data_IF_754601416232
#
_entry.id   IF_754601416232
#
_cell.length_a   1.000
_cell.length_b   1.000
_cell.length_c   1.000
_cell.angle_alpha   90.00
_cell.angle_beta   90.00
_cell.angle_gamma   90.00
#
_symmetry.space_group_name_H-M   'P 1'
#
loop_
_entity.id
_entity.type
_entity.pdbx_description
1 polymer ?
#
# COMPACT_ATOMS: atom_id res chain seq x y z
N UNK A 1 -8.26 -0.91 4.23
CA UNK A 1 -8.10 0.09 5.97
C UNK A 1 -8.39 -0.83 7.12
N UNK A 2 -9.97 -0.95 6.83
CA UNK A 2 -10.68 -2.15 7.53
C UNK A 2 -10.24 -3.41 8.42
N UNK A 3 -9.83 -4.08 6.77
CA UNK A 3 -8.88 -5.82 6.99
C UNK A 3 -7.54 -5.34 7.85
N UNK A 4 -6.83 -4.25 7.32
CA UNK A 4 -5.55 -4.18 8.09
C UNK A 4 -5.68 -4.08 9.52
N UNK A 5 -6.80 -3.06 10.05
CA UNK A 5 -6.64 -2.76 11.34
C UNK A 5 -7.36 -4.18 12.30
N UNK A 6 -8.09 -4.92 11.53
CA UNK A 6 -8.67 -6.61 12.04
C UNK A 6 -7.49 -7.20 12.15
N UNK A 7 -6.44 -7.40 10.72
CA UNK A 7 -5.57 -8.09 11.14
C UNK A 7 -4.12 -7.33 12.27
N UNK A 8 -4.33 -6.04 13.17
CA UNK A 8 -3.72 -5.48 13.63
C UNK A 8 -4.25 -6.15 15.70
N UNK A 9 -5.82 -6.17 15.43
CA UNK A 9 -6.62 -6.50 16.75
C UNK A 9 -6.42 -8.03 16.69
N UNK A 10 -6.36 -9.26 15.61
CA UNK A 10 -6.06 -10.20 15.64
C UNK A 10 -4.55 -10.83 15.58
N UNK A 11 -3.83 -9.76 16.07
CA UNK A 11 -2.11 -10.05 16.08
C UNK A 11 -1.50 -10.80 15.21
N UNK A 12 -1.92 -10.50 13.88
CA UNK A 12 -1.48 -11.40 12.66
C UNK A 12 -0.75 -10.46 11.61
N UNK A 13 0.04 -11.08 10.67
CA UNK A 13 1.00 -9.68 9.99
C UNK A 13 2.00 -9.05 10.08
N UNK A 14 2.34 -9.32 11.45
CA UNK A 14 3.31 -8.38 12.24
C UNK A 14 4.47 -7.99 11.27
N UNK A 15 4.96 -6.76 11.62
CA UNK A 15 6.57 -6.18 10.85
C UNK A 15 7.82 -7.55 11.50
N UNK A 16 9.02 -6.45 11.18
CA UNK A 16 10.54 -7.26 11.68
C UNK A 16 10.34 -6.78 13.16
N UNK A 17 11.69 -7.20 13.60
CA UNK A 17 11.49 -6.81 15.22
C UNK A 17 11.66 -5.56 15.04
N UNK A 18 11.91 -4.96 15.85
CA UNK A 18 12.41 -3.05 16.30
C UNK A 18 12.47 -3.14 17.69
N UNK A 19 13.47 -1.78 17.86
CA UNK A 19 14.13 -1.50 19.00
C UNK A 19 12.94 -0.20 19.13
N UNK A 20 12.59 0.34 18.36
CA UNK A 20 11.18 2.02 18.40
C UNK A 20 10.57 1.82 19.58
N UNK A 21 10.11 2.92 20.02
CA UNK A 21 9.31 3.11 21.17
C UNK A 21 8.07 2.69 21.23
N UNK A 22 7.55 2.79 19.41
CA UNK A 22 5.74 2.10 19.52
C UNK A 22 5.67 1.11 19.02
N UNK A 23 7.01 -0.06 19.39
CA UNK A 23 7.23 -1.01 18.85
C UNK A 23 6.05 -2.14 20.07
N UNK A 24 5.32 -3.22 19.31
CA UNK A 24 4.14 -4.06 19.54
C UNK A 24 4.57 -5.26 20.35
N UNK A 25 4.27 -5.60 21.58
CA UNK A 25 4.89 -7.18 21.72
C UNK A 25 3.10 -7.92 21.08
N UNK A 26 3.39 -8.91 20.21
CA UNK A 26 2.04 -9.58 19.47
C UNK A 26 2.08 -10.61 20.22
N UNK A 27 1.35 -11.15 20.64
CA UNK A 27 0.95 -12.53 22.00
C UNK A 27 1.24 -13.95 21.36
N UNK A 28 1.36 -13.61 19.50
CA UNK A 28 0.89 -14.84 18.55
C UNK A 28 2.08 -14.83 18.03
N UNK A 29 3.43 -13.51 18.35
CA UNK A 29 5.06 -13.86 18.12
C UNK A 29 5.46 -14.62 18.35
N UNK A 30 6.47 -15.54 17.61
CA UNK A 30 6.96 -16.67 18.40
C UNK A 30 8.63 -16.13 19.41
N UNK A 31 8.44 -14.74 19.61
CA UNK A 31 9.69 -14.14 20.22
C UNK A 31 8.80 -13.67 21.17
N UNK A 32 7.56 -13.45 21.63
CA UNK A 32 6.66 -12.92 22.78
C UNK A 32 7.30 -13.29 23.74
N UNK A 33 7.72 -14.52 24.53
CA UNK A 33 8.49 -14.79 25.67
C UNK A 33 9.60 -14.29 26.02
N UNK A 34 10.21 -13.99 24.48
CA UNK A 34 11.31 -12.83 24.53
C UNK A 34 11.27 -11.49 24.83
N UNK A 35 10.07 -11.03 25.04
CA UNK A 35 9.83 -9.45 25.05
C UNK A 35 10.19 -8.63 23.80
N UNK A 36 10.24 -9.73 22.70
CA UNK A 36 11.17 -8.64 21.64
C UNK A 36 9.46 -7.96 20.96
N UNK A 37 9.87 -6.54 20.93
CA UNK A 37 8.72 -5.34 20.39
C UNK A 37 8.78 -5.93 18.33
N UNK A 38 7.68 -5.67 17.85
CA UNK A 38 7.76 -5.39 16.62
C UNK A 38 6.75 -4.47 15.92
N UNK A 39 7.64 -4.04 14.80
CA UNK A 39 6.71 -2.69 13.76
C UNK A 39 4.91 -3.48 13.63
N UNK A 40 4.54 -2.52 13.77
CA UNK A 40 2.98 -2.69 13.97
C UNK A 40 2.48 -2.48 12.60
N UNK A 41 3.15 -3.20 11.30
CA UNK A 41 3.51 -3.05 9.90
C UNK A 41 2.02 -2.57 9.55
N UNK A 42 0.71 -3.63 10.10
CA UNK A 42 -0.78 -3.51 10.19
C UNK A 42 -1.23 -2.20 9.84
N UNK A 43 -0.78 -1.27 11.05
CA UNK A 43 -0.92 -0.22 10.89
C UNK A 43 -0.50 1.06 9.81
N UNK A 44 0.74 0.53 9.75
CA UNK A 44 1.32 1.41 8.09
C UNK A 44 0.57 0.84 6.99
N UNK A 45 0.37 -0.48 7.02
CA UNK A 45 -0.50 -0.60 5.42
C UNK A 45 -1.66 0.34 5.65
N UNK A 46 -2.54 0.14 6.95
CA UNK A 46 -3.78 0.60 7.14
C UNK A 46 -3.81 2.27 7.02
N UNK A 47 -2.78 2.96 7.31
CA UNK A 47 -2.54 3.98 6.68
C UNK A 47 -2.29 4.33 5.47
N UNK A 48 -1.56 3.70 5.12
CA UNK A 48 -0.56 4.12 3.61
C UNK A 48 -1.68 3.61 2.74
N UNK A 49 -1.40 2.27 2.88
CA UNK A 49 -2.49 1.45 1.85
C UNK A 49 -3.79 1.92 1.56
N UNK A 50 -4.50 2.08 2.70
CA UNK A 50 -6.11 2.86 2.88
C UNK A 50 -6.08 4.33 3.30
N UNK A 51 -5.93 4.75 4.02
CA UNK A 51 -6.47 6.13 4.50
C UNK A 51 -5.77 6.81 3.39
N UNK A 52 -4.26 7.13 3.29
CA UNK A 52 -3.65 8.06 2.20
C UNK A 52 -4.28 7.88 0.98
N UNK A 53 -3.88 6.62 0.45
CA UNK A 53 -4.54 6.70 -1.05
C UNK A 53 -6.32 7.06 -1.02
N UNK A 54 -7.13 6.95 -0.01
CA UNK A 54 -8.33 6.89 0.14
C UNK A 54 -8.44 8.92 0.11
N UNK A 55 -7.83 9.37 1.41
CA UNK A 55 -7.85 10.68 0.89
C UNK A 55 -7.40 11.57 -0.75
N UNK A 56 -5.82 10.95 -0.85
CA UNK A 56 -6.19 11.39 -2.33
C UNK A 56 -6.93 11.46 -3.07
N UNK A 57 -7.40 10.24 -3.92
CA UNK A 57 -8.61 9.64 -4.38
C UNK A 57 -9.54 10.83 -4.49
N UNK A 58 -10.35 10.96 -2.92
CA UNK A 58 -11.73 11.45 -2.78
C UNK A 58 -11.03 13.00 -2.80
N UNK A 59 -9.60 13.28 -2.42
CA UNK A 59 -9.33 14.85 -2.67
C UNK A 59 -9.52 15.39 -4.13
N UNK A 60 -8.73 14.17 -4.89
CA UNK A 60 -8.64 14.49 -6.44
C UNK A 60 -9.95 14.09 -7.34
N UNK A 61 -11.04 13.56 -6.66
CA UNK A 61 -12.60 13.50 -6.98
C UNK A 61 -13.27 14.57 -6.88
N UNK A 62 -13.00 15.37 -5.74
CA UNK A 62 -14.16 16.49 -5.36
C UNK A 62 -13.19 17.98 -5.99
N UNK A 63 -11.95 17.90 -6.14
CA UNK A 63 -11.23 19.00 -6.53
C UNK A 63 -10.87 19.01 -8.25
N UNK A 64 -11.15 17.89 -8.63
CA UNK A 64 -10.94 17.91 -10.27
C UNK A 64 -11.96 17.33 -10.97
N UNK A 65 -12.64 18.02 -12.08
CA UNK A 65 -13.55 17.40 -13.11
C UNK A 65 -12.68 15.81 -13.63
N UNK A 66 -11.60 15.69 -13.32
CA UNK A 66 -11.07 14.84 -13.95
C UNK A 66 -11.88 13.10 -14.72
N UNK A 67 -12.77 12.70 -13.84
CA UNK A 67 -13.38 11.97 -14.07
C UNK A 67 -14.70 12.00 -15.18
N UNK A 68 -14.89 13.67 -15.32
CA UNK A 68 -15.66 13.82 -16.54
C UNK A 68 -14.88 14.40 -17.98
N UNK A 69 -13.43 14.88 -17.51
CA UNK A 69 -12.60 15.15 -18.57
C UNK A 69 -11.87 14.22 -18.99
N UNK A 70 -11.16 13.40 -18.16
CA UNK A 70 -10.52 12.30 -18.56
C UNK A 70 -10.41 10.94 -17.97
N UNK A 71 -11.95 9.93 -18.34
CA UNK A 71 -12.17 8.66 -18.11
C UNK A 71 -10.78 8.27 -18.09
N UNK A 72 -10.67 7.26 -16.70
CA UNK A 72 -9.90 6.33 -16.56
C UNK A 72 -8.11 7.04 -16.23
N UNK A 73 -8.20 8.13 -15.75
CA UNK A 73 -6.80 8.92 -15.16
C UNK A 73 -6.71 8.75 -13.69
N UNK A 74 -8.13 8.83 -13.10
CA UNK A 74 -7.58 8.81 -11.53
C UNK A 74 -7.66 6.90 -11.07
N UNK A 75 -8.15 6.20 -12.04
CA UNK A 75 -7.67 4.91 -11.49
C UNK A 75 -6.61 4.36 -11.86
N UNK A 76 -5.50 5.24 -12.55
CA UNK A 76 -4.52 4.59 -13.10
C UNK A 76 -3.80 5.43 -12.07
N UNK A 77 -3.76 6.67 -11.54
CA UNK A 77 -3.34 7.53 -10.27
C UNK A 77 -3.34 6.68 -9.02
N UNK A 78 -4.74 5.81 -8.84
CA UNK A 78 -4.55 5.08 -7.55
C UNK A 78 -3.79 3.96 -7.57
N UNK A 79 -3.80 3.70 -8.70
CA UNK A 79 -2.51 2.01 -8.76
C UNK A 79 -1.26 2.30 -9.08
N UNK A 80 -0.85 3.46 -9.08
CA UNK A 80 1.04 3.68 -8.83
C UNK A 80 0.80 4.64 -7.51
N UNK A 81 -0.01 5.30 -6.84
CA UNK A 81 -0.14 5.60 -5.38
C UNK A 81 0.05 4.78 -4.47
N UNK A 82 -1.36 3.66 -4.73
CA UNK A 82 -1.29 2.10 -3.89
C UNK A 82 0.08 1.38 -3.88
N UNK A 83 0.61 1.20 -5.16
CA UNK A 83 1.86 0.41 -5.88
C UNK A 83 3.11 1.06 -4.89
N UNK A 84 3.59 2.53 -4.56
CA UNK A 84 4.00 2.84 -3.84
C UNK A 84 3.92 2.95 -2.38
N UNK A 85 2.78 3.03 -2.15
CA UNK A 85 2.28 2.76 -0.50
C UNK A 85 3.02 1.20 0.39
N UNK A 86 2.42 0.30 -0.90
CA UNK A 86 2.79 -1.03 -0.54
C UNK A 86 4.42 -1.21 -0.82
N UNK A 87 4.94 -0.55 -1.38
CA UNK A 87 6.19 -0.73 -1.78
C UNK A 87 7.26 -0.08 0.35
N UNK A 88 6.40 0.83 0.04
CA UNK A 88 6.81 1.42 1.40
C UNK A 88 6.74 0.70 2.61
N UNK A 89 5.21 0.21 3.26
CA UNK A 89 5.15 -0.40 4.14
C UNK A 89 5.64 -1.75 3.90
N UNK A 90 6.06 -2.64 2.91
CA UNK A 90 6.69 -3.86 3.00
C UNK A 90 8.46 -3.58 3.68
N UNK A 91 9.03 -2.44 3.54
CA UNK A 91 9.90 -2.10 4.55
C UNK A 91 10.28 -2.79 6.02
N UNK A 92 9.12 -2.28 6.14
CA UNK A 92 8.52 -2.85 7.71
C UNK A 92 8.16 -4.24 8.06
N UNK A 93 7.52 -4.88 7.03
CA UNK A 93 7.14 -6.37 6.94
C UNK A 93 7.86 -7.68 7.21
N UNK A 94 7.44 -7.94 7.95
CA UNK A 94 8.23 -9.63 8.25
C UNK A 94 8.12 -10.19 6.60
N UNK A 95 8.99 -10.62 6.07
CA UNK A 95 8.59 -11.64 4.89
C UNK A 95 7.64 -13.33 5.58
N UNK A 96 6.31 -13.07 5.09
CA UNK A 96 6.06 -14.54 5.36
C UNK A 96 5.60 -15.84 4.31
N UNK A 97 6.30 -15.15 3.15
CA UNK A 97 7.45 -15.93 2.55
C UNK A 97 8.52 -16.26 1.26
N UNK A 98 9.22 -16.76 0.88
CA UNK A 98 10.10 -17.00 0.20
C UNK A 98 10.00 -15.99 -0.90
N UNK A 99 11.47 -15.28 -0.48
CA UNK A 99 11.28 -13.86 -1.52
C UNK A 99 11.52 -14.59 -3.37
N UNK A 100 11.01 -13.52 -4.01
CA UNK A 100 10.62 -13.60 -5.31
C UNK A 100 11.80 -12.87 -5.98
N UNK A 101 13.34 -13.44 -6.30
CA UNK A 101 13.95 -12.39 -7.03
C UNK A 101 14.49 -11.84 -5.85
N UNK A 102 15.00 -12.02 -4.19
CA UNK A 102 15.31 -10.90 -3.47
C UNK A 102 14.36 -10.17 -3.07
N UNK A 103 12.97 -10.00 -3.83
CA UNK A 103 12.27 -8.88 -3.17
C UNK A 103 11.16 -9.48 -2.79
N UNK A 104 10.14 -8.89 -2.03
CA UNK A 104 8.81 -9.67 -1.21
C UNK A 104 8.01 -9.32 -2.36
N UNK A 105 6.82 -10.51 -2.68
CA UNK A 105 5.68 -10.56 -2.67
C UNK A 105 5.17 -9.82 -3.47
N UNK A 106 5.11 -8.41 -2.39
CA UNK A 106 4.39 -7.17 -2.28
C UNK A 106 5.01 -5.90 -3.46
N UNK A 107 6.54 -6.14 -3.23
CA UNK A 107 7.50 -5.41 -3.82
C UNK A 107 7.28 -5.64 -5.40
N UNK A 108 7.49 -7.18 -5.69
CA UNK A 108 7.00 -7.62 -6.90
C UNK A 108 5.95 -7.45 -7.65
N UNK A 109 5.04 -7.75 -7.50
CA UNK A 109 3.66 -7.44 -7.64
C UNK A 109 3.13 -5.76 -7.77
N UNK A 110 3.85 -4.91 -7.21
CA UNK A 110 3.70 -3.32 -7.05
C UNK A 110 4.46 -2.71 -8.36
N UNK A 111 5.87 -3.38 -8.65
CA UNK A 111 6.43 -2.89 -10.71
C UNK A 111 5.42 -2.90 -11.41
N UNK A 112 4.26 -3.91 -11.35
CA UNK A 112 3.71 -4.13 -12.60
C UNK A 112 2.48 -3.09 -12.50
N UNK A 113 1.96 -2.95 -11.17
CA UNK A 113 0.68 -2.13 -11.00
C UNK A 113 1.37 -0.78 -11.34
N UNK A 114 2.55 -0.31 -11.08
CA UNK A 114 3.36 0.55 -11.47
C UNK A 114 2.93 1.02 -12.70
N UNK A 115 3.60 -0.23 -13.63
CA UNK A 115 3.93 0.05 -15.29
C UNK A 115 2.62 -0.15 -15.49
N UNK A 116 1.17 -0.40 -15.28
CA UNK A 116 -0.35 -0.92 -15.42
C UNK A 116 -0.81 0.99 -15.29
N UNK A 117 -0.76 1.21 -14.17
CA UNK A 117 -1.43 2.56 -13.83
C UNK A 117 -0.70 3.41 -14.86
N UNK A 118 0.70 3.37 -14.58
CA UNK A 118 0.99 5.02 -16.08
C UNK A 118 0.61 4.36 -17.19
N UNK A 119 0.43 3.12 -17.59
CA UNK A 119 0.23 3.04 -18.71
C UNK A 119 -1.43 3.36 -19.11
N UNK A 120 -2.07 2.67 -17.96
CA UNK A 120 -3.60 3.43 -18.06
C UNK A 120 -3.73 5.17 -17.91
N UNK A 121 -2.81 5.87 -17.22
CA UNK A 121 -2.87 7.57 -17.35
C UNK A 121 -2.74 8.12 -18.99
N UNK A 122 -1.49 7.43 -19.51
CA UNK A 122 -0.98 7.72 -20.85
C UNK A 122 -2.15 7.21 -22.02
N UNK A 123 -2.86 6.90 -21.81
CA UNK A 123 -4.16 5.77 -23.14
C UNK A 123 -5.36 7.13 -21.96
N UNK A 124 -5.31 7.16 -21.29
CA UNK A 124 -6.61 8.38 -20.56
C UNK A 124 -6.50 9.62 -21.17
N UNK A 125 -4.95 10.17 -21.17
CA UNK A 125 -4.96 11.82 -21.84
C UNK A 125 -4.74 11.64 -23.08
N UNK A 126 -4.57 10.30 -24.08
CA UNK A 126 -4.32 10.62 -25.33
C UNK A 126 -5.69 10.40 -26.13
N UNK A 127 -6.50 10.01 -25.45
CA UNK A 127 -7.80 10.00 -26.12
C UNK A 127 -8.96 11.62 -25.84
N UNK A 128 -8.07 11.79 -24.48
CA UNK A 128 -8.93 13.64 -24.54
C UNK A 128 -8.42 14.12 -25.18
N UNK A 129 -6.68 14.31 -26.03
CA UNK A 129 -6.00 14.30 -27.13
C UNK A 129 -6.58 14.83 -28.29
N UNK A 130 -7.34 13.58 -28.58
CA UNK A 130 -8.45 13.27 -29.92
C UNK A 130 -9.52 13.33 -29.83
N UNK A 131 -10.64 14.27 -28.80
CA UNK A 131 -11.68 14.08 -28.51
C UNK A 131 -12.06 16.05 -28.51
N UNK A 132 -10.35 17.03 -28.50
CA UNK A 132 -10.33 18.02 -28.86
C UNK A 132 -10.33 18.66 -30.07
#
# INVERSE_FOLDING_TARGET
>A
FFGRIANFINGELWGRKTDISWGVLFPQAPDFALGIARHPSQIYAALLEGLVVFIYVQFRFWKSNICQNTPGRLGGEFLVIYAFARIIGEFFREPDASLIIGMSRGQFYSIFLILGGVWVIFLAQKRKSHAL
#
